data_IF_443968997692
#
_entry.id   IF_443968997692
#
_cell.length_a   1.000
_cell.length_b   1.000
_cell.length_c   1.000
_cell.angle_alpha   90.00
_cell.angle_beta   90.00
_cell.angle_gamma   90.00
#
_symmetry.space_group_name_H-M   'P 1'
#
loop_
_entity.id
_entity.type
_entity.pdbx_description
1 polymer ?
#
# COMPACT_ATOMS: atom_id res chain seq x y z
N UNK A 1 -6.22 -11.75 12.55
CA UNK A 1 -4.30 -11.48 12.51
C UNK A 1 -4.39 -10.35 10.92
N UNK A 2 -3.25 -9.37 11.16
CA UNK A 2 -3.12 -8.38 10.61
C UNK A 2 -2.07 -8.91 9.45
N UNK A 3 -2.34 -8.18 8.33
CA UNK A 3 -1.01 -8.38 6.97
C UNK A 3 -0.36 -6.92 6.89
N UNK A 4 1.27 -7.23 6.75
CA UNK A 4 2.15 -6.28 6.66
C UNK A 4 2.24 -6.10 4.96
N UNK A 5 1.50 -4.98 4.87
CA UNK A 5 1.84 -4.45 3.14
C UNK A 5 3.00 -3.40 2.70
N UNK A 6 3.62 -3.28 1.66
CA UNK A 6 4.57 -2.17 1.32
C UNK A 6 4.07 -2.06 -0.16
N UNK A 7 4.20 -0.50 -0.19
CA UNK A 7 3.49 -0.39 -2.01
C UNK A 7 5.29 1.00 -2.39
N UNK A 8 5.52 1.06 -3.54
CA UNK A 8 6.19 2.05 -3.68
C UNK A 8 5.26 3.08 -4.90
N UNK A 9 5.13 3.99 -4.19
CA UNK A 9 4.26 5.61 -4.63
C UNK A 9 5.20 6.51 -5.33
N UNK A 10 4.97 7.17 -6.21
CA UNK A 10 5.54 8.39 -6.91
C UNK A 10 5.80 9.37 -6.43
N UNK A 11 6.27 9.44 -5.12
CA UNK A 11 6.20 10.65 -4.00
C UNK A 11 7.81 11.24 -3.92
N UNK A 12 7.33 12.50 -5.05
CA UNK A 12 8.75 12.96 -5.24
C UNK A 12 8.44 14.02 -3.81
N UNK A 13 7.65 14.55 -3.09
CA UNK A 13 7.34 15.42 -2.38
C UNK A 13 6.94 15.41 -1.02
N UNK A 14 6.80 16.65 -0.07
CA UNK A 14 6.29 16.45 0.88
C UNK A 14 4.64 16.20 1.08
N UNK A 15 4.27 17.47 0.09
CA UNK A 15 2.62 17.26 -0.21
C UNK A 15 2.10 15.82 -0.87
N UNK A 16 3.00 15.16 -1.67
CA UNK A 16 2.69 13.90 -2.25
C UNK A 16 2.42 12.74 -1.35
N UNK A 17 3.65 12.75 -0.29
CA UNK A 17 3.29 11.76 0.61
C UNK A 17 2.26 11.82 1.73
N UNK A 18 1.83 13.51 2.20
CA UNK A 18 0.34 13.92 2.73
C UNK A 18 -0.73 13.58 2.26
N UNK A 19 -0.51 13.52 1.12
CA UNK A 19 -2.09 13.23 0.15
C UNK A 19 -2.58 12.04 0.19
N UNK A 20 -1.07 10.70 0.41
CA UNK A 20 -1.36 9.31 0.90
C UNK A 20 -1.93 8.96 2.29
N UNK A 21 -1.45 9.76 2.88
CA UNK A 21 -1.84 9.81 4.58
C UNK A 21 -3.20 10.70 4.94
N UNK A 22 -3.29 11.39 4.33
CA UNK A 22 -4.85 11.53 4.03
C UNK A 22 -5.89 10.96 3.55
N UNK A 23 -5.87 10.24 2.43
CA UNK A 23 -6.66 9.23 1.80
C UNK A 23 -6.93 7.93 2.48
N UNK A 24 -5.70 7.64 3.40
CA UNK A 24 -5.62 6.21 4.84
C UNK A 24 -6.29 6.83 5.73
N UNK A 25 -5.59 8.27 6.42
CA UNK A 25 -6.50 8.31 7.41
C UNK A 25 -7.77 8.26 7.63
N UNK A 26 -8.55 8.91 6.77
CA UNK A 26 -10.29 8.96 6.18
C UNK A 26 -10.99 7.46 6.10
N UNK A 27 -9.64 6.56 5.25
CA UNK A 27 -10.32 4.99 4.92
C UNK A 27 -10.31 4.70 6.69
N UNK A 28 -9.37 4.31 7.63
CA UNK A 28 -9.13 4.30 8.84
C UNK A 28 -10.11 5.16 9.68
N UNK A 29 -10.54 5.99 9.42
CA UNK A 29 -11.57 6.24 10.26
C UNK A 29 -12.99 5.73 9.89
N UNK A 30 -13.46 5.31 8.75
CA UNK A 30 -14.47 5.47 8.27
C UNK A 30 -14.76 4.05 8.26
N UNK A 31 -13.83 2.59 7.94
CA UNK A 31 -13.89 2.06 7.37
C UNK A 31 -12.84 0.76 7.82
N UNK A 32 -12.10 0.93 8.61
CA UNK A 32 -10.92 0.18 8.80
C UNK A 32 -9.82 0.63 10.14
N UNK A 33 -10.93 0.91 11.49
CA UNK A 33 -9.91 1.40 12.25
C UNK A 33 -8.93 0.98 12.74
N UNK A 34 -8.45 -0.56 12.46
CA UNK A 34 -7.26 -1.29 12.59
C UNK A 34 -5.94 -1.14 11.93
N UNK A 35 -6.20 -0.59 10.91
CA UNK A 35 -5.67 0.14 9.37
C UNK A 35 -4.62 1.00 10.38
N UNK A 36 -3.19 0.58 10.28
CA UNK A 36 -2.02 1.07 10.54
C UNK A 36 -1.43 1.18 9.35
N UNK A 37 -0.17 3.01 8.65
CA UNK A 37 0.13 3.34 7.69
C UNK A 37 1.23 4.00 8.06
N UNK A 38 2.54 4.35 7.24
CA UNK A 38 3.59 5.34 7.28
C UNK A 38 4.14 5.54 6.02
N UNK A 39 4.24 6.55 5.77
CA UNK A 39 5.10 7.04 4.38
C UNK A 39 6.54 7.34 4.40
N UNK A 40 7.30 6.60 3.41
CA UNK A 40 9.00 7.34 3.40
C UNK A 40 8.97 8.17 2.59
N UNK A 41 9.60 9.21 2.18
CA UNK A 41 9.71 10.00 1.12
C UNK A 41 11.15 9.66 0.64
N UNK A 42 12.32 9.21 1.06
CA UNK A 42 13.18 9.39 0.98
C UNK A 42 13.21 7.80 0.55
N UNK A 43 12.63 6.82 1.01
CA UNK A 43 12.52 5.57 -0.27
C UNK A 43 11.41 5.26 -1.27
N UNK A 44 10.57 6.35 -0.93
CA UNK A 44 9.21 6.51 -1.53
C UNK A 44 8.19 5.51 -1.44
N UNK A 45 8.11 4.64 -0.22
CA UNK A 45 7.35 3.70 0.18
C UNK A 45 6.33 3.92 1.11
N UNK A 46 5.40 2.99 1.24
CA UNK A 46 3.71 3.56 2.25
C UNK A 46 4.03 2.05 2.70
N UNK A 47 4.50 1.85 3.42
CA UNK A 47 3.97 0.33 4.68
C UNK A 47 2.64 0.55 5.24
N UNK A 48 1.90 -0.36 5.17
CA UNK A 48 0.32 -0.19 5.41
C UNK A 48 0.24 -1.42 6.43
N UNK A 49 -0.18 -1.92 7.79
CA UNK A 49 -1.09 -2.78 8.07
C UNK A 49 -2.00 -3.21 8.63
N UNK A 50 -2.68 -4.08 7.47
CA UNK A 50 -4.48 -3.89 7.42
C UNK A 50 -4.54 -5.55 7.88
N UNK A 51 -6.01 -5.66 8.44
CA UNK A 51 -6.96 -7.00 8.49
C UNK A 51 -6.95 -7.59 7.65
N UNK A 52 -6.76 -9.13 8.07
CA UNK A 52 -6.63 -10.05 6.64
C UNK A 52 -7.92 -9.75 5.57
N UNK A 53 -8.90 -9.13 5.93
CA UNK A 53 -9.69 -8.85 5.24
C UNK A 53 -9.79 -7.67 3.83
N UNK A 54 -8.75 -7.05 4.28
CA UNK A 54 -7.62 -6.14 2.83
C UNK A 54 -6.96 -7.01 2.55
N UNK A 55 -6.89 -6.96 0.82
CA UNK A 55 -6.35 -7.65 -0.19
C UNK A 55 -5.12 -6.62 -0.12
N UNK A 56 -3.82 -6.54 -0.75
CA UNK A 56 -3.17 -6.04 -1.31
C UNK A 56 -3.56 -5.24 -2.74
N UNK A 57 -4.63 -5.86 -3.29
CA UNK A 57 -5.07 -4.73 -4.22
C UNK A 57 -6.01 -3.59 -3.68
N UNK A 58 -6.93 -3.95 -2.59
CA UNK A 58 -7.81 -2.86 -2.41
C UNK A 58 -6.82 -1.71 -1.71
N UNK A 59 -5.83 -2.19 -1.10
CA UNK A 59 -4.78 -0.84 -0.53
C UNK A 59 -4.37 -0.29 -1.65
N UNK A 60 -3.89 -1.11 -2.23
CA UNK A 60 -3.01 -0.47 -3.89
C UNK A 60 -4.31 0.77 -4.94
N UNK A 61 -5.53 0.30 -5.11
CA UNK A 61 -6.49 1.26 -5.61
C UNK A 61 -6.90 2.14 -4.78
N UNK A 62 -6.63 2.24 -3.57
CA UNK A 62 -6.93 3.33 -2.18
C UNK A 62 -5.95 4.51 -2.30
N UNK A 63 -4.54 3.85 -2.83
CA UNK A 63 -3.35 4.96 -3.23
C UNK A 63 -3.34 5.42 -4.30
N UNK A 64 -3.47 4.50 -5.53
CA UNK A 64 -3.68 4.57 -6.60
C UNK A 64 -4.11 5.77 -7.36
N UNK A 65 -5.61 5.99 -6.23
CA UNK A 65 -6.75 7.12 -6.67
C UNK A 65 -5.72 8.68 -6.46
N UNK A 66 -4.84 8.87 -5.55
CA UNK A 66 -3.90 9.87 -5.35
C UNK A 66 -2.58 9.90 -5.72
N UNK A 67 -1.66 9.00 -5.87
CA UNK A 67 -0.44 8.70 -6.57
C UNK A 67 -0.05 7.13 -6.92
N UNK A 68 0.21 7.25 -8.32
CA UNK A 68 0.01 6.47 -9.02
C UNK A 68 2.03 5.22 -8.44
N UNK A 69 1.24 3.85 -7.92
CA UNK A 69 1.86 2.63 -7.23
C UNK A 69 2.71 1.77 -8.37
N UNK A 70 3.82 2.03 -8.47
CA UNK A 70 4.51 0.98 -9.55
C UNK A 70 4.39 -0.71 -8.63
N UNK A 71 4.65 -0.57 -7.37
CA UNK A 71 4.95 -2.17 -7.33
C UNK A 71 4.18 -2.66 -5.63
N UNK A 72 3.62 -3.37 -5.34
CA UNK A 72 3.71 -4.03 -3.79
C UNK A 72 4.23 -4.78 -3.89
N UNK A 73 4.55 -5.08 -2.22
CA UNK A 73 4.77 -6.74 -1.59
C UNK A 73 3.61 -6.91 -0.34
N UNK A 74 3.64 -8.01 -0.34
CA UNK A 74 2.88 -8.37 0.95
C UNK A 74 4.16 -9.49 1.93
N UNK A 75 4.40 -8.69 3.52
CA UNK A 75 5.11 -9.71 3.88
C UNK A 75 4.12 -10.77 4.83
N UNK A 76 5.06 -11.91 4.31
CA UNK A 76 4.56 -13.59 4.81
C UNK A 76 4.70 -13.79 6.41
N UNK A 77 4.53 -14.48 6.75
CA UNK A 77 4.59 -14.86 8.12
C UNK A 77 6.14 -15.42 8.37
N UNK A 78 6.26 -16.02 7.69
CA UNK A 78 7.76 -16.69 7.48
C UNK A 78 9.07 -15.46 7.37
N UNK A 79 8.30 -14.32 7.16
CA UNK A 79 9.07 -13.17 6.97
C UNK A 79 9.34 -12.72 5.66
N UNK A 80 9.01 -13.63 4.72
CA UNK A 80 9.44 -13.43 3.15
C UNK A 80 8.26 -12.33 2.24
N UNK A 81 8.91 -11.89 1.16
CA UNK A 81 8.02 -10.47 0.57
C UNK A 81 7.59 -11.55 -0.72
N UNK A 82 6.37 -11.50 -0.60
CA UNK A 82 5.61 -11.51 -1.47
C UNK A 82 4.72 -10.39 -2.45
N UNK A 83 5.78 -10.55 -3.98
CA UNK A 83 5.46 -8.93 -4.76
C UNK A 83 4.19 -9.08 -6.10
N UNK A 84 4.22 -8.39 -5.58
CA UNK A 84 2.82 -7.45 -6.71
C UNK A 84 3.26 -6.22 -8.15
N UNK A 85 2.73 -6.78 -9.06
CA UNK A 85 3.07 -5.71 -10.15
C UNK A 85 1.47 -5.33 -10.75
N UNK A 86 1.51 -4.14 -10.75
CA UNK A 86 0.47 -3.08 -10.71
C UNK A 86 0.76 -2.88 -12.39
N UNK A 87 0.00 -3.49 -13.62
CA UNK A 87 0.37 -2.79 -14.73
C UNK A 87 -0.67 -2.09 -15.13
N UNK A 88 -0.85 -0.77 -15.95
CA UNK A 88 -1.69 0.25 -16.45
C UNK A 88 -2.68 -0.94 -16.66
N UNK A 89 -3.84 -0.53 -16.42
CA UNK A 89 -5.57 -1.26 -16.58
C UNK A 89 -5.43 -3.31 -16.45
N UNK A 90 -4.47 -3.72 -16.15
CA UNK A 90 -4.27 -5.11 -15.47
C UNK A 90 -4.36 -5.17 -13.75
N UNK A 91 -5.26 -6.21 -13.60
CA UNK A 91 -5.16 -6.70 -12.39
C UNK A 91 -3.76 -7.07 -12.00
N UNK A 92 -3.29 -6.84 -10.60
CA UNK A 92 -1.95 -7.08 -10.10
C UNK A 92 -1.69 -8.52 -9.63
N UNK A 93 -1.21 -9.35 -10.77
CA UNK A 93 -0.96 -10.79 -10.86
C UNK A 93 0.25 -10.94 -9.93
N UNK A 94 0.48 -11.60 -8.61
CA UNK A 94 1.51 -11.77 -8.11
C UNK A 94 2.79 -12.53 -8.85
N UNK A 95 3.76 -12.39 -8.89
CA UNK A 95 5.00 -12.69 -8.84
C UNK A 95 5.99 -12.91 -7.84
N UNK A 96 6.98 -14.37 -8.14
CA UNK A 96 8.17 -14.70 -6.72
C UNK A 96 8.98 -14.00 -7.72
N UNK A 97 10.09 -13.11 -7.25
CA UNK A 97 11.14 -13.03 -7.66
C UNK A 97 12.16 -13.72 -7.10
#
# INVERSE_FOLDING_TARGET
MSKEYGFEAEMSCSGCSGAIEKVLSRWKERQHNFLEYATDLTTKTVTVTAPESLSAKDIHDKIDNVKNVSSAWEVLADGTKKYYQFKPGQIGEPYLE
#
